data_IF_886056682623
#
_entry.id   IF_886056682623
#
_cell.length_a   1.000
_cell.length_b   1.000
_cell.length_c   1.000
_cell.angle_alpha   90.00
_cell.angle_beta   90.00
_cell.angle_gamma   90.00
#
_symmetry.space_group_name_H-M   'P 1'
#
loop_
_entity.id
_entity.type
_entity.pdbx_description
1 polymer ?
#
# COMPACT_ATOMS: atom_id res chain seq x y z
N UNK A 1 12.01 -18.82 -16.84
CA UNK A 1 13.19 -18.76 -16.19
C UNK A 1 13.89 -17.29 -15.14
N UNK A 2 13.17 -15.83 -15.96
CA UNK A 2 12.96 -15.04 -15.81
C UNK A 2 12.19 -14.57 -14.90
N UNK A 3 10.93 -14.76 -14.71
CA UNK A 3 10.09 -14.71 -13.27
C UNK A 3 10.67 -15.34 -12.38
N UNK A 4 10.79 -16.40 -12.37
CA UNK A 4 11.23 -17.26 -11.06
C UNK A 4 12.31 -16.00 -10.36
N UNK A 5 13.32 -16.15 -11.10
CA UNK A 5 14.33 -14.95 -10.43
C UNK A 5 14.13 -13.99 -10.02
N UNK A 6 13.13 -12.75 -10.55
CA UNK A 6 12.17 -12.08 -10.10
C UNK A 6 11.47 -12.12 -8.72
N UNK A 7 10.90 -13.45 -8.80
CA UNK A 7 10.21 -13.68 -7.59
C UNK A 7 11.07 -13.69 -6.27
N UNK A 8 12.44 -14.36 -6.51
CA UNK A 8 12.95 -14.83 -5.47
C UNK A 8 13.45 -13.21 -5.23
N UNK A 9 13.70 -12.51 -5.74
CA UNK A 9 14.58 -11.06 -5.47
C UNK A 9 13.25 -10.04 -5.12
N UNK A 10 12.28 -10.12 -5.80
CA UNK A 10 10.91 -9.46 -4.51
C UNK A 10 10.82 -9.67 -3.48
N UNK A 11 10.71 -11.26 -3.25
CA UNK A 11 11.22 -12.01 -1.61
C UNK A 11 12.28 -11.37 -0.89
N UNK A 12 13.60 -11.14 -1.23
CA UNK A 12 14.63 -11.03 -0.68
C UNK A 12 14.57 -9.28 -0.32
N UNK A 13 14.46 -8.86 -1.68
CA UNK A 13 14.89 -7.14 -1.22
C UNK A 13 13.28 -5.79 -1.04
N UNK A 14 12.17 -6.63 -1.70
CA UNK A 14 10.71 -5.46 -1.79
C UNK A 14 11.03 -4.91 -0.08
N UNK A 15 10.92 -3.76 -0.46
CA UNK A 15 10.41 -2.69 0.95
C UNK A 15 8.94 -1.94 0.53
N UNK A 16 7.63 -2.90 0.82
CA UNK A 16 6.34 -1.92 0.89
C UNK A 16 6.36 -1.00 0.99
N UNK A 17 6.87 -0.51 1.81
CA UNK A 17 7.30 1.16 2.74
C UNK A 17 7.92 1.95 2.15
N UNK A 18 8.74 1.51 1.07
CA UNK A 18 9.12 2.13 -0.14
C UNK A 18 8.55 2.35 -1.05
N UNK A 19 8.07 3.34 -1.53
CA UNK A 19 7.60 4.32 -2.43
C UNK A 19 8.10 3.90 -3.99
N UNK A 20 9.60 4.29 -3.80
CA UNK A 20 10.07 4.24 -5.26
C UNK A 20 10.24 2.78 -6.09
N UNK A 21 10.24 1.73 -5.04
CA UNK A 21 10.48 0.61 -5.14
C UNK A 21 9.19 0.06 -5.25
N UNK A 22 8.04 0.20 -4.47
CA UNK A 22 6.52 0.10 -5.47
C UNK A 22 6.21 0.52 -6.89
N UNK A 23 6.72 1.65 -6.66
CA UNK A 23 6.07 2.52 -8.26
C UNK A 23 6.98 1.63 -9.06
N UNK A 24 8.84 1.15 -9.22
CA UNK A 24 9.17 0.78 -10.25
C UNK A 24 8.51 -0.35 -10.43
N UNK A 25 8.35 -1.57 -9.14
CA UNK A 25 8.17 -2.71 -9.31
C UNK A 25 6.25 -2.99 -9.99
N UNK A 26 5.63 -2.06 -9.51
CA UNK A 26 4.35 -2.01 -10.56
C UNK A 26 4.57 -1.69 -12.17
N UNK A 27 5.43 -0.81 -11.90
CA UNK A 27 6.07 -0.30 -13.82
C UNK A 27 6.29 -1.45 -14.52
N UNK A 28 7.73 -2.40 -13.76
CA UNK A 28 7.72 -3.09 -14.04
C UNK A 28 6.88 -4.27 -14.66
N UNK A 29 6.45 -4.51 -13.77
CA UNK A 29 5.35 -5.63 -14.15
C UNK A 29 4.40 -5.60 -14.87
N UNK A 30 3.64 -3.86 -14.64
CA UNK A 30 2.57 -3.75 -16.10
C UNK A 30 3.31 -4.08 -17.34
N UNK A 31 4.62 -3.56 -17.81
CA UNK A 31 5.14 -3.85 -18.76
C UNK A 31 5.50 -5.02 -19.24
N UNK A 32 5.73 -6.33 -18.37
CA UNK A 32 6.10 -7.45 -18.31
C UNK A 32 4.89 -8.21 -19.10
N UNK A 33 3.66 -7.68 -18.54
CA UNK A 33 1.89 -8.62 -18.95
C UNK A 33 1.99 -8.17 -20.11
N UNK A 34 1.64 -6.74 -20.16
CA UNK A 34 1.69 -6.11 -21.58
C UNK A 34 2.28 -6.47 -23.25
N UNK A 35 3.90 -7.04 -22.28
CA UNK A 35 4.62 -7.13 -23.60
C UNK A 35 4.73 -8.84 -23.93
N UNK A 36 4.52 -9.32 -22.91
CA UNK A 36 4.41 -11.01 -22.95
C UNK A 36 3.30 -11.29 -22.77
N UNK A 37 2.58 -12.00 -23.55
CA UNK A 37 1.15 -12.46 -23.81
C UNK A 37 0.53 -13.49 -22.56
N UNK A 38 2.28 -14.50 -23.08
CA UNK A 38 2.34 -15.98 -22.17
C UNK A 38 2.55 -15.84 -20.34
N UNK A 39 2.10 -14.30 -20.24
CA UNK A 39 2.09 -14.07 -18.58
C UNK A 39 0.76 -13.55 -18.54
N UNK A 40 -0.19 -14.38 -18.86
CA UNK A 40 -1.40 -14.58 -18.18
C UNK A 40 -2.12 -14.68 -16.84
N UNK A 41 -3.43 -14.64 -16.39
CA UNK A 41 -4.15 -15.27 -15.32
C UNK A 41 -3.23 -16.54 -14.93
N UNK A 42 -3.40 -17.43 -16.08
CA UNK A 42 -2.98 -18.93 -15.37
C UNK A 42 -1.49 -19.37 -15.47
N UNK A 43 -1.15 -18.34 -15.69
CA UNK A 43 0.64 -18.86 -15.26
C UNK A 43 1.20 -18.56 -14.09
N UNK A 44 1.49 -19.76 -13.42
CA UNK A 44 1.94 -20.24 -12.26
C UNK A 44 3.22 -19.42 -11.56
N UNK A 45 4.14 -19.17 -12.43
CA UNK A 45 5.08 -18.14 -12.41
C UNK A 45 4.73 -16.48 -12.13
N UNK A 46 3.89 -16.08 -12.76
CA UNK A 46 3.01 -14.94 -12.01
C UNK A 46 2.15 -15.00 -11.47
N UNK A 47 1.32 -16.04 -11.28
CA UNK A 47 0.80 -15.86 -9.96
C UNK A 47 1.24 -16.23 -8.53
N UNK A 48 3.00 -17.23 -8.50
CA UNK A 48 3.48 -16.79 -7.49
C UNK A 48 4.54 -16.03 -7.30
N UNK A 49 4.68 -15.20 -8.17
CA UNK A 49 5.24 -13.46 -7.92
C UNK A 49 4.19 -12.62 -6.97
N UNK A 50 3.38 -12.36 -7.66
CA UNK A 50 2.35 -11.43 -7.23
C UNK A 50 1.89 -11.94 -5.71
N UNK A 51 1.95 -13.31 -5.37
CA UNK A 51 1.28 -14.04 -4.10
C UNK A 51 2.49 -13.77 -3.29
N UNK A 52 3.52 -13.56 -3.35
CA UNK A 52 4.77 -13.18 -2.78
C UNK A 52 4.83 -11.29 -2.53
N UNK A 53 4.21 -10.85 -3.61
CA UNK A 53 4.14 -8.99 -3.36
C UNK A 53 3.13 -9.22 -2.26
N UNK A 54 1.93 -9.62 -2.49
CA UNK A 54 0.73 -9.68 -1.58
C UNK A 54 0.92 -9.81 -0.10
N UNK A 55 1.73 -11.16 0.02
CA UNK A 55 2.54 -11.37 1.74
C UNK A 55 3.21 -10.43 2.05
N UNK A 56 4.49 -10.07 1.37
CA UNK A 56 4.94 -8.83 1.31
C UNK A 56 4.24 -7.62 2.24
N UNK A 57 3.32 -6.53 1.15
CA UNK A 57 2.51 -6.00 1.81
C UNK A 57 1.48 -6.27 3.26
N UNK A 58 1.21 -7.84 3.43
CA UNK A 58 0.77 -8.00 4.58
C UNK A 58 1.41 -7.94 5.91
N UNK A 59 2.82 -8.29 5.09
CA UNK A 59 3.52 -8.66 6.64
C UNK A 59 3.78 -6.79 6.87
N UNK A 60 4.28 -6.08 6.00
CA UNK A 60 4.64 -4.39 6.04
C UNK A 60 3.37 -3.71 7.32
N UNK A 61 1.96 -4.56 6.58
CA UNK A 61 0.65 -3.91 7.48
C UNK A 61 0.78 -4.21 8.83
N UNK A 62 1.52 -6.18 8.95
CA UNK A 62 1.16 -6.44 10.55
C UNK A 62 2.43 -6.13 11.46
N UNK A 63 4.14 -6.10 10.68
CA UNK A 63 5.18 -5.75 11.63
C UNK A 63 5.90 -4.48 11.29
N UNK A 64 5.14 -3.37 10.66
CA UNK A 64 5.87 -2.51 10.30
C UNK A 64 4.67 -0.96 10.82
N UNK A 65 3.30 -1.09 10.57
CA UNK A 65 2.77 -0.42 11.08
C UNK A 65 1.96 -0.44 12.67
N UNK A 66 2.86 0.47 13.24
CA UNK A 66 2.57 0.66 14.67
C UNK A 66 2.03 2.19 15.01
N UNK A 67 0.66 2.19 15.30
CA UNK A 67 0.35 3.38 15.56
C UNK A 67 -0.40 3.62 16.82
N UNK A 68 0.38 3.93 17.85
CA UNK A 68 0.16 3.51 19.43
C UNK A 68 -0.95 4.73 19.47
N UNK A 69 -1.69 4.26 20.72
CA UNK A 69 -2.86 4.51 21.12
C UNK A 69 -2.96 4.92 22.92
N UNK A 70 -2.49 6.37 22.78
CA UNK A 70 -2.16 7.09 23.93
C UNK A 70 -3.37 7.73 24.49
N UNK A 71 -3.45 7.89 26.19
CA UNK A 71 -4.77 8.71 27.01
C UNK A 71 -4.22 9.97 26.24
N UNK A 72 -5.35 10.92 26.12
CA UNK A 72 -4.93 11.93 25.65
C UNK A 72 -4.17 12.80 26.23
N UNK A 73 -4.27 12.94 27.68
CA UNK A 73 -3.23 13.46 28.79
C UNK A 73 -1.76 13.29 28.41
N UNK A 74 -1.44 12.12 27.43
CA UNK A 74 0.24 12.02 26.80
C UNK A 74 0.27 11.83 26.07
N UNK A 75 -0.58 12.78 25.24
CA UNK A 75 -0.23 13.28 23.50
C UNK A 75 0.49 14.41 23.31
N UNK A 76 1.22 14.85 24.06
CA UNK A 76 2.50 15.80 23.99
C UNK A 76 3.53 15.69 23.33
N UNK A 77 3.96 16.91 23.20
CA UNK A 77 5.72 16.79 22.86
C UNK A 77 5.96 15.88 21.30
N UNK A 78 7.09 14.62 22.26
CA UNK A 78 7.86 14.07 21.46
C UNK A 78 6.54 12.70 21.16
N UNK A 79 5.55 12.23 22.35
CA UNK A 79 4.79 11.05 21.67
C UNK A 79 3.70 11.71 20.86
N UNK A 80 3.33 12.66 20.69
CA UNK A 80 2.34 13.48 19.26
C UNK A 80 3.18 13.67 18.15
N UNK A 81 4.42 13.36 18.14
CA UNK A 81 5.54 13.87 16.83
C UNK A 81 5.66 12.45 16.25
N UNK A 82 5.92 11.28 17.35
CA UNK A 82 5.70 9.74 16.92
C UNK A 82 4.29 9.55 16.25
N UNK A 83 3.30 9.88 16.99
CA UNK A 83 2.34 9.27 16.80
C UNK A 83 1.96 9.47 14.77
N UNK A 84 2.16 11.02 14.58
CA UNK A 84 2.08 11.91 13.68
C UNK A 84 2.50 11.14 12.05
N UNK A 85 3.84 11.10 12.71
CA UNK A 85 4.94 9.68 11.40
C UNK A 85 4.51 8.76 11.23
N UNK A 86 4.22 7.68 12.48
CA UNK A 86 3.42 6.61 12.34
C UNK A 86 2.28 6.65 11.55
N UNK A 87 1.02 7.69 11.82
CA UNK A 87 0.07 7.62 10.76
C UNK A 87 0.58 7.75 9.22
N UNK A 88 1.61 9.02 8.94
CA UNK A 88 2.14 9.25 7.95
C UNK A 88 2.91 7.77 6.85
N UNK A 89 3.24 7.12 7.81
CA UNK A 89 3.56 5.73 7.34
C UNK A 89 2.68 5.13 6.76
N UNK A 90 1.78 4.69 7.93
CA UNK A 90 0.43 4.42 7.37
C UNK A 90 -0.35 4.55 6.03
N UNK A 91 -0.25 5.92 6.37
CA UNK A 91 -0.68 6.66 4.92
C UNK A 91 -0.01 6.42 3.86
N UNK A 92 1.48 6.49 3.32
CA UNK A 92 2.23 5.72 3.18
C UNK A 92 2.08 4.73 2.21
N UNK A 93 1.88 3.76 3.07
CA UNK A 93 1.55 2.55 2.93
C UNK A 93 0.07 2.39 2.27
N UNK A 94 -0.79 2.70 2.53
CA UNK A 94 -1.57 2.95 1.98
C UNK A 94 -1.86 3.32 0.52
N UNK A 95 -1.13 4.54 0.25
CA UNK A 95 -0.84 4.81 -1.30
C UNK A 95 -0.31 3.83 -2.07
N UNK A 96 1.07 2.98 -1.42
CA UNK A 96 1.74 1.74 -2.38
C UNK A 96 0.66 0.68 -2.30
N UNK A 97 -0.31 0.33 -1.17
CA UNK A 97 -1.00 -0.99 -1.48
C UNK A 97 -2.17 -0.85 -2.95
N UNK A 98 -2.40 0.09 -2.82
CA UNK A 98 -3.83 0.84 -3.83
C UNK A 98 -3.01 0.92 -5.11
N UNK A 99 -1.59 1.24 -5.54
CA UNK A 99 -0.51 1.54 -6.53
C UNK A 99 -1.26 0.28 -7.64
N UNK A 100 -1.20 -0.92 -6.83
CA UNK A 100 -1.25 -2.32 -7.10
C UNK A 100 -2.23 -3.03 -7.74
N UNK A 101 -3.36 -2.10 -8.16
CA UNK A 101 -4.72 -2.22 -8.63
C UNK A 101 -4.15 -2.06 -9.88
N UNK A 102 -5.03 -3.32 -10.85
CA UNK A 102 -4.74 -3.27 -12.29
C UNK A 102 -3.77 -4.29 -12.39
N UNK A 103 -2.85 -5.21 -11.47
CA UNK A 103 -1.97 -5.89 -11.74
C UNK A 103 -3.01 -7.07 -10.54
N UNK A 104 -2.82 -6.50 -9.07
CA UNK A 104 -3.28 -7.61 -8.33
C UNK A 104 -5.03 -7.48 -8.38
N UNK A 105 -5.85 -8.71 -8.18
CA UNK A 105 -6.96 -8.70 -7.75
C UNK A 105 -7.32 -7.36 -7.39
N UNK A 106 -9.04 -6.41 -7.71
CA UNK A 106 -9.49 -5.87 -6.58
C UNK A 106 -9.94 -5.97 -4.97
N UNK A 107 -10.42 -7.08 -5.19
CA UNK A 107 -10.83 -7.76 -3.82
C UNK A 107 -9.62 -7.89 -3.14
N UNK A 108 -8.64 -8.33 -3.19
CA UNK A 108 -7.10 -8.42 -2.72
C UNK A 108 -6.41 -6.79 -2.30
N UNK A 109 -6.52 -5.94 -2.79
CA UNK A 109 -6.02 -4.55 -2.90
C UNK A 109 -7.30 -3.92 -1.55
N UNK A 110 -8.37 -4.17 -2.05
CA UNK A 110 -9.42 -3.47 -0.78
C UNK A 110 -9.02 -4.26 0.35
N UNK A 111 -9.22 -5.70 0.23
CA UNK A 111 -9.08 -6.55 1.62
C UNK A 111 -7.59 -5.54 2.44
N UNK A 112 -6.73 -5.70 2.22
CA UNK A 112 -5.39 -4.91 2.43
C UNK A 112 -5.42 -3.78 2.74
N UNK A 113 -6.37 -2.72 1.94
CA UNK A 113 -6.49 -1.27 2.17
C UNK A 113 -7.29 -1.06 2.83
N UNK A 114 -8.24 -1.19 2.94
CA UNK A 114 -9.54 -0.76 3.73
C UNK A 114 -9.69 -2.00 4.97
N UNK A 115 -9.52 -3.20 4.99
CA UNK A 115 -10.16 -3.69 6.07
C UNK A 115 -8.71 -4.04 6.79
N UNK A 116 -7.52 -4.30 6.52
CA UNK A 116 -6.42 -4.26 7.15
C UNK A 116 -5.24 -3.68 7.82
N UNK A 117 -5.36 -2.14 6.85
CA UNK A 117 -5.05 -1.10 7.30
C UNK A 117 -5.49 0.12 7.65
N UNK A 118 -6.78 0.32 6.51
CA UNK A 118 -7.24 1.92 7.31
C UNK A 118 -8.21 1.41 8.10
N UNK A 119 -9.08 -0.03 7.86
CA UNK A 119 -9.90 -0.14 9.48
C UNK A 119 -9.09 -0.24 10.72
N UNK A 120 -8.30 -0.84 10.47
CA UNK A 120 -7.92 -1.27 12.02
C UNK A 120 -6.73 -0.53 12.99
N UNK A 121 -6.37 0.31 11.77
CA UNK A 121 -5.20 1.55 12.18
C UNK A 121 -5.82 2.80 12.12
N UNK A 122 -6.18 3.25 10.70
CA UNK A 122 -6.07 4.52 10.77
C UNK A 122 -7.34 5.56 10.93
N UNK A 123 -8.40 4.43 10.70
CA UNK A 123 -9.88 4.93 11.38
C UNK A 123 -9.74 5.24 12.54
N UNK A 124 -9.21 4.48 13.78
CA UNK A 124 -8.69 4.98 15.14
C UNK A 124 -8.03 5.66 15.64
N UNK A 125 -6.64 5.93 14.67
CA UNK A 125 -5.88 7.44 14.86
C UNK A 125 -6.80 8.46 14.56
N UNK A 126 -7.63 8.23 13.85
CA UNK A 126 -8.63 9.54 13.31
C UNK A 126 -9.59 9.77 14.43
N UNK A 127 -9.79 9.01 15.05
CA UNK A 127 -11.23 8.80 15.91
C UNK A 127 -10.72 9.42 17.42
N UNK A 128 -9.45 9.07 17.39
CA UNK A 128 -9.14 9.61 18.46
C UNK A 128 -8.55 11.07 18.58
N UNK A 129 -7.95 11.83 17.49
CA UNK A 129 -7.69 13.20 17.23
C UNK A 129 -8.81 13.89 17.63
N UNK A 130 -8.33 14.90 17.89
CA UNK A 130 -9.32 16.58 17.75
C UNK A 130 -9.81 16.45 16.55
N UNK A 131 -11.05 17.28 16.47
CA UNK A 131 -11.63 17.57 15.39
C UNK A 131 -10.96 18.02 14.01
N UNK A 132 -10.30 19.16 14.45
CA UNK A 132 -9.07 19.76 13.72
C UNK A 132 -8.47 18.75 12.52
N UNK A 133 -7.35 17.92 13.54
CA UNK A 133 -6.30 17.15 12.97
C UNK A 133 -7.20 15.79 12.34
N UNK A 134 -8.41 15.56 13.04
CA UNK A 134 -9.01 14.32 12.46
C UNK A 134 -9.52 14.83 11.26
N UNK A 135 -10.06 15.93 11.03
CA UNK A 135 -10.34 16.33 9.61
C UNK A 135 -9.06 16.35 8.38
N UNK A 136 -7.70 16.61 9.12
CA UNK A 136 -6.51 17.06 8.32
C UNK A 136 -6.50 15.51 7.80
N UNK A 137 -5.86 14.76 8.73
CA UNK A 137 -6.02 13.11 8.44
C UNK A 137 -6.86 12.50 7.42
N UNK A 138 -7.91 12.62 7.69
CA UNK A 138 -9.14 12.24 7.16
C UNK A 138 -8.79 12.88 5.15
N UNK A 139 -8.31 13.58 5.20
CA UNK A 139 -7.94 14.71 3.89
C UNK A 139 -6.95 13.74 3.00
N UNK A 140 -5.91 13.76 4.21
CA UNK A 140 -4.62 12.95 3.72
C UNK A 140 -5.36 11.13 2.84
N UNK A 141 -5.92 10.30 4.27
CA UNK A 141 -6.24 9.36 3.24
C UNK A 141 -6.79 9.32 2.04
N UNK A 142 -8.03 10.57 1.85
CA UNK A 142 -9.02 10.55 1.16
C UNK A 142 -8.14 11.19 -0.33
N UNK A 143 -7.10 11.94 -0.26
CA UNK A 143 -6.54 12.45 -1.56
C UNK A 143 -5.47 10.92 -1.69
N UNK A 144 -5.09 10.34 -0.90
CA UNK A 144 -4.29 9.18 -1.39
C UNK A 144 -4.98 7.71 -2.15
N UNK A 145 -6.21 7.87 -1.96
CA UNK A 145 -6.88 6.58 -2.65
C UNK A 145 -7.44 7.34 -4.13
N UNK A 146 -7.82 9.24 -3.94
CA UNK A 146 -8.42 9.84 -4.67
C UNK A 146 -7.52 9.89 -6.42
N UNK A 147 -6.18 9.78 -5.89
CA UNK A 147 -5.14 10.26 -6.59
C UNK A 147 -4.81 8.96 -7.49
N UNK A 148 -4.97 7.90 -6.85
CA UNK A 148 -4.44 6.55 -7.74
C UNK A 148 -5.51 6.07 -8.50
N UNK A 149 -7.14 6.26 -7.77
CA UNK A 149 -8.49 6.44 -9.27
C UNK A 149 -7.82 7.29 -10.52
N UNK A 150 -7.31 8.33 -10.03
CA UNK A 150 -6.93 9.42 -11.27
C UNK A 150 -6.10 9.01 -12.39
N UNK A 151 -4.83 8.65 -11.17
CA UNK A 151 -3.74 8.10 -11.91
C UNK A 151 -3.72 6.63 -12.90
N UNK A 152 -4.75 5.58 -12.65
CA UNK A 152 -4.84 4.56 -12.98
C UNK A 152 -5.77 5.00 -14.54
N UNK A 153 -6.92 5.92 -14.08
CA UNK A 153 -7.76 6.56 -15.36
C UNK A 153 -6.69 7.20 -16.22
N UNK A 154 -6.02 8.07 -16.42
CA UNK A 154 -4.73 8.96 -17.08
C UNK A 154 -4.11 7.37 -17.77
N UNK A 155 -3.66 6.16 -17.01
CA UNK A 155 -2.67 5.46 -18.01
C UNK A 155 -3.60 4.67 -18.86
N UNK A 156 -4.58 4.75 -18.68
CA UNK A 156 -6.23 3.68 -19.43
C UNK A 156 -6.07 4.55 -20.95
N UNK A 157 -6.00 5.82 -20.26
CA UNK A 157 -6.51 6.81 -21.77
C UNK A 157 -5.60 6.60 -22.55
N UNK A 158 -4.18 6.59 -22.04
CA UNK A 158 -3.18 6.95 -22.54
C UNK A 158 -2.48 5.62 -23.86
N UNK A 159 -3.16 4.72 -23.41
CA UNK A 159 -3.45 3.15 -24.33
C UNK A 159 -4.78 2.82 -25.46
#
# INVERSE_FOLDING_TARGET
MCVFMFSELVEASYDPISTSQSLSLVQILSNLIQYYPTLNPESKNLNTLLNTIVLKLRNAIENDVFIPIYPKQMMEGRMNYFFQRQFAMGVKLLSNIVRWQGIVSDEIVFELALDALLNRYLLLAIRISDPFQAAAKCYMVILTILKIEFSILVTKLEQ
#
